data_IF_870804925056
#
_entry.id   IF_870804925056
#
_cell.length_a   1.000
_cell.length_b   1.000
_cell.length_c   1.000
_cell.angle_alpha   90.00
_cell.angle_beta   90.00
_cell.angle_gamma   90.00
#
_symmetry.space_group_name_H-M   'P 1'
#
loop_
_entity.id
_entity.type
_entity.pdbx_description
1 polymer ?
#
# COMPACT_ATOMS: atom_id res chain seq x y z
N UNK A 1 10.78 -2.54 3.98
CA UNK A 1 10.88 -3.75 2.76
C UNK A 1 9.51 -3.43 1.89
N UNK A 2 10.12 -3.68 0.41
CA UNK A 2 9.64 -3.45 -0.79
C UNK A 2 8.67 -3.98 -1.05
N UNK A 3 7.83 -4.43 -1.28
CA UNK A 3 7.08 -5.61 -1.67
C UNK A 3 6.40 -5.18 -3.53
N UNK A 4 6.75 -6.19 -4.33
CA UNK A 4 6.61 -5.70 -5.43
C UNK A 4 5.24 -6.52 -5.54
N UNK A 5 3.99 -5.97 -5.85
CA UNK A 5 2.80 -6.90 -6.09
C UNK A 5 1.70 -6.54 -7.02
N UNK A 6 0.90 -7.23 -7.45
CA UNK A 6 -0.06 -6.73 -8.46
C UNK A 6 -1.24 -5.83 -7.90
N UNK A 7 -2.22 -5.13 -8.63
CA UNK A 7 -2.86 -3.87 -7.62
C UNK A 7 -3.67 -4.62 -7.10
N UNK A 8 -4.25 -5.76 -7.29
CA UNK A 8 -4.84 -6.62 -6.27
C UNK A 8 -4.28 -7.36 -4.69
N UNK A 9 -3.33 -7.86 -5.47
CA UNK A 9 -2.27 -8.18 -4.18
C UNK A 9 -2.38 -7.30 -3.06
N UNK A 10 -2.03 -5.70 -3.76
CA UNK A 10 -1.77 -4.26 -2.79
C UNK A 10 -3.19 -4.01 -1.96
N UNK A 11 -3.87 -4.04 -2.74
CA UNK A 11 -5.38 -3.84 -1.81
C UNK A 11 -5.73 -4.92 -0.69
N UNK A 12 -5.61 -5.75 -1.13
CA UNK A 12 -5.80 -7.21 -0.22
C UNK A 12 -4.55 -7.20 0.92
N UNK A 13 -3.26 -6.79 0.48
CA UNK A 13 -2.63 -6.28 1.66
C UNK A 13 -2.93 -5.43 2.39
N UNK A 14 -3.33 -3.98 1.83
CA UNK A 14 -3.96 -2.92 2.70
C UNK A 14 -4.75 -3.23 3.74
N UNK A 15 -6.20 -4.03 2.92
CA UNK A 15 -7.35 -4.31 3.60
C UNK A 15 -6.43 -5.06 5.05
N UNK A 16 -5.83 -5.91 4.77
CA UNK A 16 -4.87 -6.80 6.12
C UNK A 16 -4.53 -6.13 6.87
N UNK A 17 -3.66 -5.19 6.14
CA UNK A 17 -2.58 -4.40 7.19
C UNK A 17 -3.30 -3.11 7.84
N UNK A 18 -4.46 -2.86 7.47
CA UNK A 18 -5.27 -1.57 8.10
C UNK A 18 -6.32 -2.31 9.13
N UNK A 19 -7.25 -3.58 9.20
CA UNK A 19 -7.28 -4.33 9.92
C UNK A 19 -6.52 -4.34 11.58
N UNK A 20 -7.30 -3.58 12.44
CA UNK A 20 -6.49 -3.14 13.74
C UNK A 20 -5.36 -1.82 13.41
N UNK A 21 -5.12 -1.53 12.48
CA UNK A 21 -3.76 -0.45 12.13
C UNK A 21 -4.98 0.81 12.04
N UNK A 22 -3.89 1.69 11.53
CA UNK A 22 -4.34 3.21 11.51
C UNK A 22 -3.94 3.38 10.32
N UNK A 23 -4.63 3.84 8.94
CA UNK A 23 -4.50 4.53 7.80
C UNK A 23 -4.39 5.74 8.14
N UNK A 24 -2.88 6.08 7.53
CA UNK A 24 -2.23 7.32 7.09
C UNK A 24 -2.55 7.70 6.27
N UNK A 25 -2.54 7.39 4.69
CA UNK A 25 -3.20 7.68 3.71
C UNK A 25 -3.55 5.86 2.92
N UNK A 26 -4.85 6.30 2.48
CA UNK A 26 -5.38 5.35 1.80
C UNK A 26 -4.75 4.81 0.56
N UNK A 27 -5.02 3.50 -0.43
CA UNK A 27 -4.31 3.60 -1.29
C UNK A 27 -4.63 4.19 -2.35
N UNK A 28 -4.26 5.26 -3.77
CA UNK A 28 -4.81 5.81 -4.53
C UNK A 28 -3.93 5.21 -5.62
N UNK A 29 -5.18 5.19 -6.90
CA UNK A 29 -4.12 5.06 -8.03
C UNK A 29 -3.79 6.30 -8.19
N UNK A 30 -2.56 6.83 -8.64
CA UNK A 30 -2.30 8.47 -9.14
C UNK A 30 -2.47 8.14 -10.31
N UNK A 31 -2.93 9.37 -11.18
CA UNK A 31 -2.78 9.11 -12.06
C UNK A 31 -1.98 9.23 -13.33
N UNK A 32 -0.32 8.73 -13.24
CA UNK A 32 0.52 8.27 -13.79
C UNK A 32 0.41 6.72 -13.49
N UNK A 33 -0.77 6.19 -13.14
CA UNK A 33 -0.78 4.62 -12.54
C UNK A 33 0.48 4.24 -11.42
N UNK A 34 0.84 4.65 -10.79
CA UNK A 34 1.64 4.39 -9.47
C UNK A 34 0.35 4.48 -8.38
N UNK A 35 0.45 3.26 -7.53
CA UNK A 35 -0.30 3.21 -6.04
C UNK A 35 0.78 3.37 -5.26
N UNK A 36 0.01 4.48 -4.46
CA UNK A 36 1.02 4.82 -3.33
C UNK A 36 -0.46 5.15 -2.26
N UNK A 37 0.22 4.23 -1.18
CA UNK A 37 -0.79 4.40 0.45
C UNK A 37 0.40 4.36 1.38
N UNK A 38 -0.06 4.45 2.54
CA UNK A 38 0.58 4.78 3.90
C UNK A 38 -0.17 4.13 5.36
N UNK A 39 0.22 3.13 6.02
CA UNK A 39 -0.86 2.82 7.12
C UNK A 39 0.35 2.16 8.05
N UNK A 40 -0.11 2.53 9.65
CA UNK A 40 0.23 1.88 10.73
C UNK A 40 -0.17 0.45 10.79
N UNK A 41 0.53 -0.75 11.16
CA UNK A 41 -0.10 -1.50 11.57
C UNK A 41 -0.45 -1.63 12.80
N UNK A 42 -1.34 -2.73 13.30
CA UNK A 42 -1.61 -2.96 15.27
C UNK A 42 -0.29 -2.85 16.08
N UNK A 43 0.59 -3.66 15.53
CA UNK A 43 2.25 -3.68 16.06
C UNK A 43 3.12 -2.18 16.17
N UNK A 44 2.37 -1.20 15.34
CA UNK A 44 2.93 0.39 15.15
C UNK A 44 3.99 0.23 14.33
N UNK A 45 4.22 -1.03 13.22
CA UNK A 45 5.16 -0.82 12.09
C UNK A 45 4.37 0.28 11.44
N UNK A 46 5.20 1.31 10.47
CA UNK A 46 4.66 1.73 9.47
C UNK A 46 5.39 0.87 8.46
N UNK A 47 3.85 1.02 7.08
CA UNK A 47 4.40 0.44 6.43
C UNK A 47 3.37 1.59 4.77
N UNK A 48 4.70 1.40 4.32
CA UNK A 48 4.66 2.24 2.86
C UNK A 48 4.30 1.25 1.68
N UNK A 49 3.40 1.63 0.96
CA UNK A 49 2.56 0.74 -0.24
C UNK A 49 2.81 1.77 -1.48
N UNK A 50 4.20 1.29 -2.02
CA UNK A 50 4.44 1.79 -3.03
C UNK A 50 4.66 0.53 -4.58
N UNK A 51 3.15 1.41 -5.61
CA UNK A 51 3.62 0.16 -7.00
C UNK A 51 4.21 1.22 -7.77
N UNK A 52 5.44 0.94 -8.28
CA UNK A 52 5.74 1.72 -9.34
C UNK A 52 5.74 1.40 -10.77
N UNK A 53 5.22 2.10 -12.01
CA UNK A 53 4.82 1.44 -13.00
C UNK A 53 6.19 0.51 -13.55
N UNK A 54 5.68 -1.00 -14.25
CA UNK A 54 6.83 -1.31 -14.61
C UNK A 54 7.92 -0.36 -15.69
N UNK A 55 9.13 0.17 -15.83
CA UNK A 55 9.46 1.00 -16.79
C UNK A 55 9.61 -0.13 -17.66
N UNK A 56 8.88 0.45 -18.62
CA UNK A 56 9.09 0.48 -20.28
C UNK A 56 10.33 -0.30 -21.01
#
# INVERSE_FOLDING_TARGET
>A
MLLRASEAELLDLFAKLSAGGTVISPPIAEFWGAVYGDLNDEFGFRWTLDRDKPKA
#
